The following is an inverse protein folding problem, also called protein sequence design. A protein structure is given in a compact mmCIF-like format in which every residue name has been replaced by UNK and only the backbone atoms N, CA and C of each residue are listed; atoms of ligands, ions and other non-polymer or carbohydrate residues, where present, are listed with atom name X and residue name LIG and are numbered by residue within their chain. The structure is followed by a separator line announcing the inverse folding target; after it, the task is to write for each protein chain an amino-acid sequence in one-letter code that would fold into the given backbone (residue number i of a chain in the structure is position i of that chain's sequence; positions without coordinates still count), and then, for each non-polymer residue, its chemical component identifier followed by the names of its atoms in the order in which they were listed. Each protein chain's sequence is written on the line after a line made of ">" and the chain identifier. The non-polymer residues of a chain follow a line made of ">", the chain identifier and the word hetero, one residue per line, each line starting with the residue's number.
data_IF_699834654267
#
_entry.id   IF_699834654267
#
_cell.length_a   1.000
_cell.length_b   1.000
_cell.length_c   1.000
_cell.angle_alpha   90.00
_cell.angle_beta   90.00
_cell.angle_gamma   90.00
#
_symmetry.space_group_name_H-M   'P 1'
#
loop_
_entity.id
_entity.type
_entity.pdbx_description
1 polymer ?
#
# COMPACT_ATOMS: atom_id res chain seq x y z
N UNK A 1 26.02 0.28 3.49
CA UNK A 1 26.65 1.64 3.06
C UNK A 1 25.04 2.40 4.04
N UNK A 2 25.24 3.44 4.40
CA UNK A 2 24.41 4.25 5.41
C UNK A 2 23.81 5.33 4.23
N UNK A 3 22.17 5.34 3.86
CA UNK A 3 21.34 5.69 2.98
C UNK A 3 20.92 7.23 3.49
N UNK A 4 21.33 7.69 4.62
CA UNK A 4 20.59 8.03 5.63
C UNK A 4 21.19 9.93 5.54
N UNK A 5 21.91 9.44 4.50
CA UNK A 5 23.16 11.64 4.45
C UNK A 5 22.34 11.63 3.22
N UNK A 6 20.80 12.44 3.36
CA UNK A 6 20.10 13.27 2.89
C UNK A 6 18.86 13.19 2.98
N UNK A 7 18.08 11.90 3.76
CA UNK A 7 16.66 12.27 4.07
C UNK A 7 16.61 12.90 5.48
N UNK A 8 15.60 14.51 4.48
CA UNK A 8 15.32 15.42 5.62
C UNK A 8 14.03 14.89 6.54
N UNK A 9 12.75 14.51 5.70
CA UNK A 9 11.76 14.34 6.51
C UNK A 9 10.60 13.53 5.23
N UNK A 10 9.65 13.79 5.60
CA UNK A 10 8.45 13.12 4.82
C UNK A 10 7.31 13.90 4.68
N UNK A 11 6.63 14.23 3.55
CA UNK A 11 5.68 15.19 3.17
C UNK A 11 4.13 14.44 3.52
N UNK A 12 3.71 14.82 3.99
CA UNK A 12 2.08 14.04 3.68
C UNK A 12 1.29 15.22 2.59
N UNK A 13 0.65 14.57 1.25
CA UNK A 13 0.11 15.48 0.58
C UNK A 13 -1.11 16.18 1.14
N UNK A 14 -1.32 17.32 1.01
CA UNK A 14 -2.40 17.62 1.77
C UNK A 14 -2.56 18.01 3.35
N UNK A 15 -1.28 17.54 3.99
CA UNK A 15 -1.25 17.71 4.84
C UNK A 15 0.19 18.50 5.45
N UNK A 16 0.78 18.24 6.88
CA UNK A 16 2.01 19.05 7.25
C UNK A 16 3.65 17.98 6.51
N UNK A 17 4.66 18.13 6.84
CA UNK A 17 5.39 18.07 6.04
C UNK A 17 6.30 17.52 7.76
N UNK A 18 6.58 16.37 7.98
CA UNK A 18 7.44 15.83 9.40
C UNK A 18 8.96 15.56 9.24
N UNK A 19 9.66 16.11 10.00
CA UNK A 19 10.96 15.66 10.13
C UNK A 19 11.87 14.09 10.25
N UNK A 20 12.38 13.39 9.40
CA UNK A 20 12.97 11.84 9.88
C UNK A 20 12.14 12.03 11.39
N UNK A 21 13.39 12.16 12.26
CA UNK A 21 13.00 11.56 13.69
C UNK A 21 11.58 11.91 14.40
N UNK A 22 10.74 12.40 13.61
CA UNK A 22 9.38 12.60 14.43
C UNK A 22 8.73 11.42 13.43
N UNK A 23 8.84 10.92 12.50
CA UNK A 23 7.80 9.41 11.60
C UNK A 23 7.99 8.43 12.68
N UNK A 24 6.81 8.31 13.17
CA UNK A 24 6.40 6.81 13.55
C UNK A 24 6.79 5.49 12.71
N UNK A 25 7.93 4.96 13.40
CA UNK A 25 8.14 3.69 12.63
C UNK A 25 6.85 2.55 12.04
N UNK A 26 7.09 1.63 11.29
CA UNK A 26 6.56 1.20 10.89
C UNK A 26 5.84 -0.31 12.11
N UNK A 27 4.78 -0.03 12.19
CA UNK A 27 3.99 -1.02 12.93
C UNK A 27 3.91 -2.71 12.45
N UNK A 28 4.20 -3.29 13.23
CA UNK A 28 4.21 -4.88 13.21
C UNK A 28 3.84 -5.36 14.27
N UNK A 29 2.62 -6.43 14.14
CA UNK A 29 1.92 -7.23 15.38
C UNK A 29 3.11 -8.14 16.04
N UNK A 30 3.03 -7.76 17.62
CA UNK A 30 3.79 -8.54 18.55
C UNK A 30 4.63 -9.83 18.10
N UNK A 31 3.36 -10.66 17.30
CA UNK A 31 3.68 -12.14 16.41
C UNK A 31 3.16 -11.70 15.09
N UNK A 32 4.08 -12.86 14.14
CA UNK A 32 3.96 -12.86 12.88
C UNK A 32 2.67 -13.65 12.99
N UNK A 33 1.95 -13.44 11.76
CA UNK A 33 0.54 -14.23 11.36
C UNK A 33 1.25 -15.72 10.29
N UNK A 34 1.50 -16.88 11.53
CA UNK A 34 1.72 -18.06 10.60
C UNK A 34 0.81 -18.53 9.50
N UNK A 35 0.50 -18.14 8.32
CA UNK A 35 -0.18 -18.20 7.43
C UNK A 35 1.04 -18.18 6.49
N UNK A 36 1.39 -19.19 5.68
CA UNK A 36 2.70 -19.51 4.73
C UNK A 36 1.90 -19.66 3.17
N UNK A 37 1.09 -19.10 2.72
CA UNK A 37 0.53 -19.02 1.36
C UNK A 37 1.27 -18.42 0.53
N UNK A 38 2.36 -18.66 -0.27
CA UNK A 38 2.31 -17.29 -1.19
C UNK A 38 1.46 -17.83 -1.98
N UNK A 39 0.41 -17.02 -2.87
CA UNK A 39 -0.06 -17.07 -3.79
C UNK A 39 0.28 -15.91 -4.95
N UNK A 40 1.10 -16.61 -5.96
CA UNK A 40 1.08 -16.12 -7.61
C UNK A 40 0.88 -14.76 -7.63
N UNK A 41 0.78 -13.63 -8.06
CA UNK A 41 0.11 -12.57 -8.40
C UNK A 41 -0.71 -12.82 -10.38
N UNK A 42 -1.50 -12.71 -10.64
CA UNK A 42 -1.69 -12.69 -12.14
C UNK A 42 -2.35 -11.70 -12.60
N UNK A 43 -1.87 -11.52 -13.89
CA UNK A 43 -2.48 -10.05 -14.42
C UNK A 43 -3.41 -10.42 -15.46
N UNK A 44 -4.45 -9.55 -15.48
CA UNK A 44 -6.02 -9.43 -16.64
C UNK A 44 -6.07 -9.85 -17.59
N UNK A 45 -5.74 -10.58 -18.23
CA UNK A 45 -5.55 -10.40 -19.70
C UNK A 45 -6.03 -11.38 -20.53
N UNK A 46 -6.30 -12.79 -20.00
CA UNK A 46 -6.79 -14.17 -21.08
C UNK A 46 -8.31 -14.26 -20.61
N UNK A 47 -8.65 -15.19 -21.32
CA UNK A 47 -10.37 -15.84 -20.84
C UNK A 47 -9.61 -17.18 -19.99
N UNK A 48 -10.52 -17.55 -19.31
CA UNK A 48 -10.23 -18.78 -18.00
C UNK A 48 -9.57 -19.84 -18.80
N UNK A 49 -8.45 -20.35 -18.94
CA UNK A 49 -8.72 -21.84 -19.20
C UNK A 49 -8.79 -22.48 -18.04
N UNK A 50 -7.78 -23.90 -18.17
CA UNK A 50 -8.16 -24.87 -17.11
C UNK A 50 -7.12 -24.81 -16.21
N UNK A 51 -5.91 -24.56 -16.49
CA UNK A 51 -4.86 -24.18 -15.76
C UNK A 51 -5.14 -22.98 -15.13
N UNK A 52 -5.69 -22.25 -15.41
CA UNK A 52 -5.93 -20.33 -14.66
C UNK A 52 -7.34 -20.58 -13.40
N UNK A 53 -8.34 -22.11 -13.72
CA UNK A 53 -9.27 -22.37 -12.79
C UNK A 53 -8.53 -23.45 -11.74
N UNK A 54 -7.32 -24.37 -12.51
CA UNK A 54 -6.37 -24.67 -11.13
C UNK A 54 -5.90 -24.16 -10.44
N UNK A 55 -5.32 -22.93 -10.98
CA UNK A 55 -4.44 -21.98 -9.84
C UNK A 55 -5.45 -21.06 -8.81
N UNK A 56 -6.76 -20.64 -9.61
CA UNK A 56 -7.69 -20.03 -8.48
C UNK A 56 -8.19 -20.87 -7.39
N UNK A 57 -7.82 -22.09 -7.44
CA UNK A 57 -8.65 -23.38 -6.72
C UNK A 57 -7.05 -23.67 -5.51
N UNK A 58 -5.87 -23.55 -6.45
CA UNK A 58 -4.50 -23.40 -4.97
C UNK A 58 -4.87 -21.77 -4.78
N UNK A 59 -4.92 -20.72 -5.14
CA UNK A 59 -4.55 -19.79 -4.74
C UNK A 59 -5.94 -19.03 -3.78
N UNK A 60 -7.24 -20.29 -3.36
CA UNK A 60 -8.03 -19.88 -2.62
C UNK A 60 -7.48 -19.67 -0.73
N UNK A 61 -7.66 -18.60 -0.52
CA UNK A 61 -7.61 -18.29 1.11
C UNK A 61 -8.02 -19.37 2.06
N UNK A 62 -7.20 -20.08 2.75
CA UNK A 62 -7.52 -21.37 4.00
C UNK A 62 -7.96 -20.48 5.01
N UNK A 63 -9.52 -20.36 5.19
CA UNK A 63 -9.96 -19.45 6.30
C UNK A 63 -9.36 -20.14 7.69
N UNK A 64 -9.07 -21.49 8.01
CA UNK A 64 -8.95 -22.12 9.27
C UNK A 64 -7.35 -21.80 9.63
N UNK A 65 -6.87 -21.74 8.62
CA UNK A 65 -5.28 -21.27 8.88
C UNK A 65 -4.98 -19.43 8.68
N UNK A 66 -5.85 -18.90 8.24
CA UNK A 66 -5.87 -17.37 8.08
C UNK A 66 -6.70 -16.61 9.70
N UNK A 67 -8.02 -17.61 10.08
CA UNK A 67 -8.00 -17.38 11.72
C UNK A 67 -8.76 -15.82 11.62
N UNK A 68 -9.66 -15.15 10.63
CA UNK A 68 -9.96 -13.93 10.71
C UNK A 68 -10.60 -13.36 12.50
N UNK A 69 -10.49 -14.23 12.84
CA UNK A 69 -11.24 -13.82 14.43
C UNK A 69 -10.20 -13.15 15.12
N UNK A 70 -8.79 -13.58 14.55
CA UNK A 70 -7.41 -13.12 15.64
C UNK A 70 -6.67 -11.35 14.73
N UNK A 71 -7.49 -11.09 13.87
CA UNK A 71 -6.88 -9.70 13.54
C UNK A 71 -7.56 -8.65 14.16
N UNK A 72 -6.48 -7.87 14.63
CA UNK A 72 -6.79 -6.42 14.92
C UNK A 72 -7.93 -6.12 13.95
N UNK A 73 -8.91 -5.24 14.19
CA UNK A 73 -9.72 -4.00 14.06
C UNK A 73 -8.80 -2.93 13.93
N UNK A 74 -8.65 -1.86 12.77
CA UNK A 74 -7.71 -0.57 12.66
C UNK A 74 -9.20 0.54 12.45
N UNK A 75 -9.71 0.93 13.36
CA UNK A 75 -10.83 1.86 13.16
C UNK A 75 -10.34 2.97 12.97
N UNK A 76 -9.41 3.47 13.17
CA UNK A 76 -8.94 4.80 12.23
C UNK A 76 -8.00 4.54 10.91
N UNK A 77 -7.78 3.61 10.05
CA UNK A 77 -7.64 3.15 9.24
C UNK A 77 -7.39 4.79 8.09
N UNK A 78 -6.36 5.05 7.48
CA UNK A 78 -5.99 6.18 6.63
C UNK A 78 -5.50 5.50 4.92
N UNK A 79 -5.90 5.63 3.95
CA UNK A 79 -4.60 5.56 2.93
C UNK A 79 -4.28 7.34 2.56
N UNK A 80 -2.53 7.16 3.51
CA UNK A 80 -2.17 8.50 2.80
C UNK A 80 -1.44 8.46 1.60
N UNK A 81 -1.08 9.69 1.23
CA UNK A 81 -0.10 9.76 0.16
C UNK A 81 1.19 10.83 0.74
N UNK A 82 2.29 9.74 0.61
CA UNK A 82 3.15 10.56 1.22
C UNK A 82 4.71 10.40 0.51
N UNK A 83 5.78 11.35 1.00
CA UNK A 83 7.02 11.52 0.15
C UNK A 83 8.04 12.22 0.61
N UNK A 84 8.67 11.06 0.44
CA UNK A 84 10.61 11.48 0.99
C UNK A 84 10.83 12.88 0.46
N UNK A 85 11.08 13.81 1.86
CA UNK A 85 12.46 15.06 1.13
C UNK A 85 13.68 14.90 1.55
N UNK A 86 14.36 15.22 0.45
CA UNK A 86 15.63 15.49 0.60
C UNK A 86 16.24 16.41 1.01
N UNK A 87 15.61 17.77 1.31
CA UNK A 87 16.26 18.61 1.05
C UNK A 87 15.50 19.53 1.60
N UNK A 88 15.83 20.69 2.66
CA UNK A 88 14.64 21.56 3.55
C UNK A 88 13.57 22.21 2.13
N UNK A 89 14.40 23.25 1.15
CA UNK A 89 14.01 24.05 -0.14
C UNK A 89 13.70 23.06 -0.96
N UNK A 90 13.07 21.30 -0.89
CA UNK A 90 12.53 20.82 -2.31
C UNK A 90 10.78 21.94 -2.36
N UNK A 91 10.07 21.67 -3.49
CA UNK A 91 9.01 22.37 -3.93
C UNK A 91 8.39 21.10 -3.62
N UNK A 92 7.08 21.33 -3.42
CA UNK A 92 5.90 20.42 -3.28
C UNK A 92 5.61 19.32 -4.47
N UNK A 93 5.58 20.53 -5.62
CA UNK A 93 5.59 19.75 -6.90
C UNK A 93 6.57 18.96 -7.78
N UNK A 94 8.11 18.94 -7.22
CA UNK A 94 8.97 18.01 -7.03
C UNK A 94 8.94 16.95 -6.84
N UNK A 95 8.39 16.63 -5.60
CA UNK A 95 7.82 15.02 -4.95
C UNK A 95 7.06 14.81 -5.79
N UNK A 96 7.51 12.84 -5.24
CA UNK A 96 6.34 11.74 -6.39
C UNK A 96 5.70 11.39 -4.75
N UNK A 97 4.65 11.59 -4.77
CA UNK A 97 4.13 10.92 -3.58
C UNK A 97 3.27 9.61 -3.82
N UNK A 98 3.35 8.80 -3.08
CA UNK A 98 3.19 7.40 -2.62
C UNK A 98 2.22 7.07 -1.86
N UNK A 99 1.36 5.95 -2.20
CA UNK A 99 -0.09 5.35 -0.99
C UNK A 99 0.69 4.58 0.05
N UNK A 100 0.19 5.22 0.94
CA UNK A 100 0.38 3.84 2.40
C UNK A 100 -0.27 4.15 2.93
N UNK A 101 -0.94 2.60 4.14
CA UNK A 101 -1.52 2.27 4.93
C UNK A 101 -1.01 2.92 6.11
N UNK A 102 -1.72 4.00 7.05
CA UNK A 102 -1.48 4.69 8.20
C UNK A 102 -2.57 4.33 9.12
N UNK A 103 -2.17 4.50 10.38
CA UNK A 103 -3.29 4.93 11.53
C UNK A 103 -2.88 6.08 12.57
N UNK A 104 -3.68 6.70 12.21
CA UNK A 104 -3.25 7.82 13.11
C UNK A 104 -2.83 7.83 15.08
N UNK A 105 -3.38 6.32 15.65
CA UNK A 105 -3.08 5.59 16.64
C UNK A 105 -1.76 4.80 16.60
N UNK A 106 -1.64 4.03 15.74
CA UNK A 106 -0.58 3.12 15.31
C UNK A 106 0.72 3.54 14.29
N UNK A 107 0.63 4.87 13.88
CA UNK A 107 1.49 5.51 13.08
C UNK A 107 1.17 4.53 11.48
N UNK A 108 2.90 4.66 11.11
CA UNK A 108 2.69 3.63 9.70
C UNK A 108 2.30 2.19 9.58
N UNK A 109 1.00 1.66 9.01
CA UNK A 109 1.10 0.14 8.75
C UNK A 109 1.42 -0.42 7.89
N UNK A 110 2.83 0.16 7.19
CA UNK A 110 2.99 -0.47 6.26
C UNK A 110 2.83 0.14 4.76
N UNK A 111 3.12 0.47 3.33
CA UNK A 111 2.15 0.65 2.53
C UNK A 111 3.11 -0.25 1.19
N UNK A 112 2.36 -0.04 -0.02
CA UNK A 112 2.81 -0.16 -1.77
C UNK A 112 4.20 0.32 -1.89
N UNK A 113 5.30 0.65 -0.75
CA UNK A 113 5.85 1.45 -0.98
C UNK A 113 7.25 0.91 -1.63
N UNK A 114 8.09 0.74 -2.39
CA UNK A 114 9.03 0.60 -2.48
C UNK A 114 10.33 1.30 -3.21
N UNK A 115 11.27 0.77 -2.96
CA UNK A 115 12.79 1.25 -2.64
C UNK A 115 13.21 2.23 -3.92
N UNK A 116 12.63 1.25 -5.44
CA UNK A 116 12.49 1.39 -6.72
C UNK A 116 11.33 1.97 -7.53
N UNK A 117 11.16 3.25 -7.15
CA UNK A 117 9.79 3.89 -8.05
C UNK A 117 8.99 2.87 -8.55
N UNK A 118 8.39 2.38 -7.57
CA UNK A 118 7.45 1.26 -7.57
C UNK A 118 6.20 2.06 -8.23
N UNK A 119 5.94 2.07 -9.84
CA UNK A 119 5.54 3.06 -10.56
C UNK A 119 3.49 2.98 -10.37
N UNK A 120 3.06 2.03 -9.30
CA UNK A 120 2.01 1.18 -9.02
C UNK A 120 1.00 2.24 -7.95
N UNK A 121 1.44 2.65 -7.43
CA UNK A 121 0.84 3.56 -6.24
C UNK A 121 1.07 5.01 -6.26
N UNK A 122 1.98 5.54 -7.35
CA UNK A 122 2.46 6.83 -7.12
C UNK A 122 0.63 7.86 -7.20
N UNK A 123 0.95 9.38 -6.89
CA UNK A 123 0.22 10.19 -7.40
C UNK A 123 -0.41 9.91 -8.84
N UNK A 124 0.46 10.23 -9.76
CA UNK A 124 0.01 9.88 -11.25
C UNK A 124 -0.67 9.04 -11.37
N UNK A 125 -0.31 7.48 -11.31
CA UNK A 125 -0.83 6.81 -11.11
C UNK A 125 -2.60 6.42 -10.55
N UNK A 126 -2.49 7.02 -9.05
CA UNK A 126 -4.24 7.19 -8.42
C UNK A 126 -5.18 8.28 -9.41
N UNK A 127 -4.30 9.17 -9.90
CA UNK A 127 -4.77 10.20 -10.48
C UNK A 127 -5.68 9.81 -12.16
N UNK A 128 -5.62 8.68 -12.49
CA UNK A 128 -5.98 7.95 -13.22
C UNK A 128 -7.08 7.38 -13.58
N UNK A 129 -8.02 7.63 -14.51
CA UNK A 129 -9.32 7.29 -14.53
C UNK A 129 -9.59 6.03 -14.49
N UNK A 130 -8.71 5.31 -14.82
CA UNK A 130 -8.84 3.70 -14.92
C UNK A 130 -8.11 2.63 -13.52
N UNK A 131 -7.39 3.52 -12.87
CA UNK A 131 -7.26 3.26 -11.25
C UNK A 131 -7.64 2.40 -11.04
N UNK A 132 -7.49 1.28 -9.94
CA UNK A 132 -8.24 0.02 -9.66
C UNK A 132 -7.73 0.02 -7.97
N UNK A 133 -8.41 0.42 -6.99
CA UNK A 133 -8.19 -0.18 -5.50
C UNK A 133 -7.74 -1.44 -5.61
N UNK A 134 -6.16 -1.83 -5.17
CA UNK A 134 -5.45 -2.82 -4.95
C UNK A 134 -6.78 -3.76 -3.74
N UNK A 135 -7.60 -4.50 -4.04
CA UNK A 135 -7.99 -5.98 -3.24
C UNK A 135 -8.32 -7.11 -4.03
N UNK A 136 -8.85 -7.97 -3.31
CA UNK A 136 -8.95 -9.55 -3.98
C UNK A 136 -10.54 -10.08 -3.15
N UNK A 137 -11.28 -10.84 -3.80
CA UNK A 137 -12.38 -11.41 -3.02
C UNK A 137 -11.57 -12.84 -2.26
N UNK A 138 -11.99 -13.55 -1.56
CA UNK A 138 -11.74 -14.53 -0.75
C UNK A 138 -10.74 -15.78 -1.83
N UNK A 139 -11.82 -15.34 -2.90
CA UNK A 139 -11.12 -17.30 -3.40
C UNK A 139 -10.19 -16.57 -4.57
N UNK A 140 -9.96 -15.69 -4.90
CA UNK A 140 -8.73 -14.38 -5.85
C UNK A 140 -8.25 -13.57 -5.02
N UNK A 141 -7.50 -13.75 -4.15
CA UNK A 141 -7.07 -12.07 -3.21
C UNK A 141 -6.54 -11.62 -4.10
N UNK A 142 -5.89 -10.03 -3.95
CA UNK A 142 -4.88 -9.24 -4.04
C UNK A 142 -3.37 -9.76 -3.70
N UNK A 143 -2.31 -9.60 -4.39
CA UNK A 143 -1.49 -10.07 -4.14
C UNK A 143 -0.17 -9.41 -4.72
N UNK A 144 0.63 -8.41 -3.88
CA UNK A 144 1.72 -7.48 -4.62
C UNK A 144 3.14 -8.45 -3.90
N UNK A 145 3.66 -8.79 -5.19
CA UNK A 145 4.98 -9.99 -4.86
C UNK A 145 6.07 -9.26 -5.69
N UNK A 146 6.80 -8.63 -4.75
CA UNK A 146 8.03 -7.90 -5.25
C UNK A 146 9.45 -8.73 -4.64
N UNK A 147 10.87 -8.43 -5.02
CA UNK A 147 11.91 -9.00 -4.18
C UNK A 147 12.01 -9.15 -2.92
N UNK A 148 11.31 -8.11 -2.36
CA UNK A 148 11.39 -7.91 -0.76
C UNK A 148 10.15 -8.09 -0.27
N UNK A 149 9.00 -7.74 -0.80
CA UNK A 149 7.79 -7.23 -0.12
C UNK A 149 6.87 -8.46 -0.51
N UNK A 150 6.03 -8.55 0.39
CA UNK A 150 4.57 -10.11 0.53
C UNK A 150 3.74 -9.12 1.10
N UNK A 151 2.72 -8.97 -0.16
CA UNK A 151 1.81 -8.29 0.38
C UNK A 151 0.07 -8.76 0.11
N UNK A 152 -0.42 -9.04 1.07
CA UNK A 152 -1.98 -9.87 0.38
C UNK A 152 -3.47 -9.21 0.89
N UNK A 153 -3.90 -8.56 0.40
CA UNK A 153 -5.53 -8.11 0.47
C UNK A 153 -6.31 -8.41 -0.08
N UNK A 154 -7.84 -9.19 1.05
CA UNK A 154 -8.22 -9.83 0.34
C UNK A 154 -9.32 -9.41 1.40
N UNK A 155 -11.00 -9.29 1.01
CA UNK A 155 -12.24 -8.77 1.22
C UNK A 155 -13.23 -10.08 1.84
N UNK A 156 -13.58 -9.94 2.64
CA UNK A 156 -14.21 -11.16 3.42
C UNK A 156 -15.16 -10.86 4.53
N UNK A 157 -16.50 -11.01 4.90
CA UNK A 157 -17.56 -10.58 5.76
C UNK A 157 -17.51 -8.99 5.94
N UNK A 158 -17.69 -7.86 5.06
CA UNK A 158 -17.33 -6.92 4.90
C UNK A 158 -15.87 -5.89 5.42
N UNK A 159 -15.24 -6.97 6.07
CA UNK A 159 -13.26 -6.27 6.17
C UNK A 159 -12.62 -7.02 4.89
N UNK A 160 -12.14 -5.67 4.81
CA UNK A 160 -10.63 -5.99 3.94
C UNK A 160 -9.32 -6.16 5.00
N UNK A 161 -9.16 -7.68 5.15
CA UNK A 161 -7.91 -8.07 5.74
C UNK A 161 -6.81 -7.80 5.21
N UNK A 162 -5.70 -7.55 5.26
CA UNK A 162 -4.12 -7.00 4.97
C UNK A 162 -3.33 -7.42 5.71
N UNK A 163 -1.97 -8.17 4.97
CA UNK A 163 -1.09 -8.64 5.45
C UNK A 163 0.06 -8.19 4.50
N UNK A 164 1.28 -7.93 5.67
CA UNK A 164 2.09 -7.42 4.99
C UNK A 164 3.22 -8.27 5.92
N UNK A 165 4.60 -8.16 4.82
CA UNK A 165 5.90 -9.26 5.06
C UNK A 165 7.06 -8.74 4.29
N UNK A 166 8.15 -9.39 4.65
CA UNK A 166 9.35 -9.66 3.41
C UNK A 166 8.82 -11.12 2.66
N UNK A 167 9.07 -11.08 1.63
CA UNK A 167 8.85 -12.62 0.62
C UNK A 167 10.03 -13.37 1.29
N UNK A 168 10.74 -13.30 1.75
CA UNK A 168 11.38 -14.29 2.29
C UNK A 168 11.04 -14.60 3.78
N UNK A 169 10.40 -13.83 4.71
CA UNK A 169 10.09 -14.45 5.98
C UNK A 169 8.73 -14.94 6.12
N UNK A 170 7.63 -14.60 5.12
CA UNK A 170 6.46 -15.38 4.69
C UNK A 170 6.60 -16.46 4.42
N UNK A 171 7.11 -17.55 3.71
CA UNK A 171 7.54 -18.72 3.25
C UNK A 171 7.92 -19.33 4.97
N UNK A 172 8.68 -18.97 6.04
CA UNK A 172 9.18 -19.29 7.07
C UNK A 172 8.04 -19.27 8.22
N UNK A 173 8.28 -17.56 8.59
CA UNK A 173 7.28 -17.03 9.59
C UNK A 173 6.45 -16.67 9.84
N UNK A 174 6.29 -16.33 8.59
CA UNK A 174 4.57 -15.59 8.01
C UNK A 174 4.82 -14.37 7.85
N UNK A 175 3.70 -13.35 8.23
CA UNK A 175 3.18 -11.74 7.97
C UNK A 175 3.42 -11.57 9.21
N UNK A 176 4.54 -10.50 9.06
CA UNK A 176 4.82 -9.49 10.18
C UNK A 176 3.60 -8.32 10.52
N UNK A 177 3.11 -7.76 9.53
CA UNK A 177 1.99 -6.97 9.90
C UNK A 177 0.34 -7.84 9.47
N UNK A 178 0.06 -7.68 9.78
CA UNK A 178 -1.81 -8.57 9.90
C UNK A 178 -2.52 -7.58 10.41
N UNK A 179 -3.94 -7.07 9.78
CA UNK A 179 -5.29 -6.58 10.48
C UNK A 179 -6.22 -6.60 9.43
N UNK A 180 -7.37 -5.76 10.00
CA UNK A 180 -8.44 -5.54 9.28
C UNK A 180 -9.56 -4.37 9.45
N UNK A 181 -9.86 -3.90 8.58
CA UNK A 181 -10.43 -2.64 7.94
C UNK A 181 -12.06 -2.89 7.45
N UNK A 182 -13.05 -1.76 8.05
CA UNK A 182 -14.13 -2.31 7.36
C UNK A 182 -14.13 -2.01 6.06
N UNK A 183 -14.58 -2.33 5.01
CA UNK A 183 -14.59 -2.52 3.72
C UNK A 183 -14.89 -0.99 3.16
N UNK A 184 -15.86 -0.64 3.60
CA UNK A 184 -16.82 0.53 3.29
C UNK A 184 -15.56 1.72 3.98
N UNK A 185 -14.80 1.75 5.25
CA UNK A 185 -13.51 2.34 5.63
C UNK A 185 -12.51 2.41 4.44
N UNK A 186 -11.97 1.16 4.20
CA UNK A 186 -10.83 1.27 3.29
C UNK A 186 -11.63 1.59 1.89
N UNK A 187 -12.37 1.46 1.02
CA UNK A 187 -12.42 2.28 -0.38
C UNK A 187 -13.08 3.44 -0.01
N UNK A 188 -13.28 3.90 1.09
CA UNK A 188 -13.65 5.76 1.35
C UNK A 188 -12.27 6.43 1.41
N UNK A 189 -11.47 5.61 2.22
CA UNK A 189 -10.17 6.22 2.22
C UNK A 189 -9.10 6.36 1.09
N UNK A 190 -9.55 5.16 0.01
CA UNK A 190 -8.82 5.56 -1.35
C UNK A 190 -8.78 6.34 -2.07
N UNK A 191 -10.56 6.47 -2.12
CA UNK A 191 -11.15 7.45 -3.05
C UNK A 191 -10.78 8.60 -2.64
N UNK A 192 -10.63 8.96 -1.14
CA UNK A 192 -9.76 10.40 -0.58
C UNK A 192 -8.64 10.30 -1.34
N UNK A 193 -7.51 9.87 -1.42
CA UNK A 193 -6.15 10.04 -1.74
C UNK A 193 -6.20 9.93 -3.29
N UNK A 194 -6.91 9.67 -3.73
CA UNK A 194 -7.47 9.58 -5.12
C UNK A 194 -7.69 10.89 -5.39
N UNK A 195 -8.45 11.59 -4.87
CA UNK A 195 -8.86 12.60 -5.09
C UNK A 195 -8.14 14.14 -5.29
N UNK A 196 -7.00 13.58 -3.33
CA UNK A 196 -5.67 14.05 -3.46
C UNK A 196 -4.95 14.08 -4.41
N UNK A 197 -4.81 13.17 -5.35
CA UNK A 197 -3.62 12.97 -5.97
C UNK A 197 -4.09 13.72 -7.19
N UNK A 198 -5.09 13.64 -7.86
CA UNK A 198 -5.41 13.82 -8.95
C UNK A 198 -5.35 15.63 -8.99
N UNK A 199 -5.95 16.17 -7.64
CA UNK A 199 -5.63 17.69 -7.36
C UNK A 199 -3.86 18.37 -7.16
N UNK A 200 -3.48 17.07 -6.86
CA UNK A 200 -1.57 17.43 -6.90
C UNK A 200 -1.51 17.44 -8.40
N UNK A 201 -1.28 16.51 -9.30
CA UNK A 201 -1.16 16.56 -10.44
C UNK A 201 -1.38 17.57 -11.46
N UNK A 202 -2.51 18.08 -11.19
CA UNK A 202 -3.23 19.56 -12.00
C UNK A 202 -2.52 20.53 -11.54
N UNK A 203 -1.93 21.24 -10.24
CA UNK A 203 -0.87 22.00 -9.66
C UNK A 203 -0.07 21.54 -10.33
N UNK A 204 0.68 20.32 -10.13
CA UNK A 204 2.21 20.01 -10.69
C UNK A 204 2.28 20.22 -12.07
N UNK A 205 1.12 19.64 -12.55
CA UNK A 205 1.23 19.90 -14.27
C UNK A 205 1.23 21.59 -14.46
N UNK A 206 0.73 22.19 -13.81
CA UNK A 206 0.20 24.12 -13.64
C UNK A 206 1.90 24.54 -13.91
N UNK A 207 2.34 24.48 -12.75
CA UNK A 207 3.97 24.67 -12.21
C UNK A 207 5.15 24.28 -13.28
N UNK A 208 4.97 22.87 -13.61
CA UNK A 208 5.81 22.85 -14.82
C UNK A 208 5.65 23.28 -16.73
N UNK A 209 4.09 23.89 -16.44
CA UNK A 209 4.36 24.73 -18.05
C UNK A 209 4.44 26.05 -17.48
N UNK A 210 4.49 26.44 -16.12
CA UNK A 210 4.89 28.28 -16.20
C UNK A 210 6.45 27.93 -15.93
N UNK A 211 7.53 27.22 -15.72
CA UNK A 211 8.76 27.59 -15.65
C UNK A 211 9.21 27.33 -16.78
N UNK A 212 8.07 26.48 -18.11
CA UNK A 212 9.24 26.72 -19.38
C UNK A 212 8.63 27.93 -20.36
N UNK A 213 8.37 28.79 -20.02
CA UNK A 213 7.99 29.90 -20.39
C UNK A 213 8.53 31.32 -19.61
N UNK A 214 9.20 30.84 -19.07
CA UNK A 214 10.22 32.00 -18.50
C UNK A 214 11.30 32.12 -18.94
#
# INVERSE_FOLDING_TARGET
>A
MNYTNGLWGEKILGGPAYPFSEFQGIWKNERPLPYHYLHLAYTPTSPVSLERYRAFKENRVDLDQLRPEIFPVIDDFEVIMSAAIYYELQKEEELEFEASFFSPSLGSLGGLEYYEKSTRYTSEVLSRPDFLVPYGHIDVPYFELDQELAFMIVEWERYIYILGGSFEDVGTRGYDTWFKVQSDRYFSQWEQARNLARDYEKRKKAFFKSQRLS
#
